data_IF_067558743585
#
_entry.id   IF_067558743585
#
_cell.length_a   1.000
_cell.length_b   1.000
_cell.length_c   1.000
_cell.angle_alpha   90.00
_cell.angle_beta   90.00
_cell.angle_gamma   90.00
#
_symmetry.space_group_name_H-M   'P 1'
#
loop_
_entity.id
_entity.type
_entity.pdbx_description
1 polymer ?
#
# COMPACT_ATOMS: atom_id res chain seq x y z
N UNK A 1 -25.49 -62.02 34.51
CA UNK A 1 -24.26 -61.28 34.18
C UNK A 1 -24.50 -60.23 33.31
N UNK A 2 -25.05 -58.91 33.19
CA UNK A 2 -24.97 -57.81 32.47
C UNK A 2 -24.16 -57.05 32.33
N UNK A 3 -23.98 -57.35 30.92
CA UNK A 3 -23.13 -57.04 30.33
C UNK A 3 -23.26 -54.74 30.40
N UNK A 4 -22.95 -54.06 30.31
CA UNK A 4 -22.81 -52.72 30.49
C UNK A 4 -22.01 -51.78 29.30
N UNK A 5 -22.58 -51.69 28.11
CA UNK A 5 -21.97 -51.42 27.01
C UNK A 5 -21.85 -49.71 27.51
N UNK A 6 -20.77 -49.40 27.63
CA UNK A 6 -20.39 -48.17 27.82
C UNK A 6 -20.10 -47.56 26.17
N UNK A 7 -20.73 -46.48 26.17
CA UNK A 7 -20.64 -45.87 24.57
C UNK A 7 -19.95 -44.49 24.99
N UNK A 8 -18.46 -44.81 24.47
CA UNK A 8 -18.10 -43.99 24.28
C UNK A 8 -18.20 -42.97 23.10
N UNK A 9 -19.00 -41.73 23.46
CA UNK A 9 -19.24 -40.65 22.39
C UNK A 9 -18.27 -39.71 22.04
N UNK A 10 -17.29 -39.96 21.36
CA UNK A 10 -16.10 -39.02 20.77
C UNK A 10 -16.95 -38.00 20.42
N UNK A 11 -16.66 -36.69 21.32
CA UNK A 11 -17.17 -35.55 20.60
C UNK A 11 -16.25 -34.87 19.78
N UNK A 12 -16.10 -35.29 18.77
CA UNK A 12 -15.38 -34.15 18.23
C UNK A 12 -15.74 -32.85 18.02
N UNK A 13 -15.09 -32.00 19.04
CA UNK A 13 -15.04 -30.67 19.00
C UNK A 13 -14.43 -30.23 17.42
N UNK A 14 -15.11 -29.97 16.35
CA UNK A 14 -14.26 -29.30 14.82
C UNK A 14 -13.79 -27.91 15.63
N UNK A 15 -13.00 -27.68 16.16
CA UNK A 15 -12.47 -26.48 16.67
C UNK A 15 -12.28 -25.72 14.97
N UNK A 16 -13.18 -24.85 14.31
CA UNK A 16 -13.28 -24.15 13.05
C UNK A 16 -12.10 -22.95 13.51
N UNK A 17 -11.22 -23.43 13.78
CA UNK A 17 -9.98 -22.21 13.49
C UNK A 17 -10.44 -21.24 11.93
N UNK A 18 -11.22 -20.16 12.78
CA UNK A 18 -11.01 -19.21 11.10
C UNK A 18 -9.41 -18.63 11.33
N UNK A 19 -9.28 -19.06 10.14
CA UNK A 19 -7.74 -18.17 10.19
C UNK A 19 -8.39 -16.84 9.47
N UNK A 20 -8.05 -16.26 10.48
CA UNK A 20 -7.85 -14.66 10.80
C UNK A 20 -7.05 -14.19 9.31
N UNK A 21 -6.66 -14.25 8.33
CA UNK A 21 -5.85 -13.91 7.47
C UNK A 21 -5.46 -12.30 7.96
N UNK A 22 -4.37 -12.48 8.75
CA UNK A 22 -4.22 -11.13 9.41
C UNK A 22 -3.78 -10.50 7.91
N UNK A 23 -4.20 -9.12 8.41
CA UNK A 23 -4.07 -8.52 7.21
C UNK A 23 -3.10 -7.50 8.08
N UNK A 24 -1.65 -7.18 6.73
CA UNK A 24 -0.88 -6.64 7.44
C UNK A 24 -0.98 -4.89 7.39
N UNK A 25 -1.12 -4.36 8.53
CA UNK A 25 -0.78 -2.92 8.21
C UNK A 25 -0.02 -2.42 8.11
N UNK A 26 0.34 -1.23 7.84
CA UNK A 26 0.91 -0.46 7.41
C UNK A 26 2.03 -0.48 8.24
N UNK A 27 3.34 -0.55 7.82
CA UNK A 27 4.82 -0.50 9.07
C UNK A 27 4.60 0.74 9.71
N UNK A 28 5.51 0.91 11.31
CA UNK A 28 5.55 2.18 11.55
C UNK A 28 7.41 2.25 11.09
N UNK A 29 7.41 3.19 9.79
CA UNK A 29 8.70 3.91 9.02
C UNK A 29 8.55 5.17 9.01
N UNK A 30 9.50 5.09 9.70
CA UNK A 30 9.70 7.59 9.42
C UNK A 30 10.31 7.43 7.92
N UNK A 31 9.56 8.30 7.42
CA UNK A 31 9.72 8.94 6.01
C UNK A 31 10.16 10.70 6.41
N UNK A 32 9.86 11.38 5.13
CA UNK A 32 9.69 12.47 5.14
C UNK A 32 9.26 13.69 3.93
N UNK A 33 8.31 14.07 4.67
CA UNK A 33 7.74 15.45 3.41
C UNK A 33 9.10 16.01 2.59
N UNK A 34 8.43 16.21 1.12
CA UNK A 34 9.46 17.30 0.36
C UNK A 34 9.94 18.56 1.17
N UNK A 35 9.58 19.11 2.19
CA UNK A 35 10.28 20.32 3.04
C UNK A 35 11.54 19.58 4.22
N UNK A 36 11.12 18.11 3.96
CA UNK A 36 12.17 17.55 5.25
C UNK A 36 11.68 16.77 6.57
N UNK A 37 10.47 17.52 6.50
CA UNK A 37 9.64 16.91 7.74
C UNK A 37 9.61 15.78 7.88
N UNK A 38 9.09 15.20 9.21
CA UNK A 38 8.99 14.01 9.29
C UNK A 38 8.03 13.13 9.58
N UNK A 39 7.14 12.01 8.83
CA UNK A 39 6.34 11.81 9.30
C UNK A 39 6.39 10.28 9.59
N UNK A 40 5.65 9.43 9.95
CA UNK A 40 5.25 8.13 9.94
C UNK A 40 4.17 7.42 9.20
N UNK A 41 4.86 6.64 8.39
CA UNK A 41 4.10 6.15 7.08
C UNK A 41 2.80 5.34 7.84
N UNK A 42 3.11 4.69 8.57
CA UNK A 42 1.83 4.20 9.28
C UNK A 42 0.50 4.99 9.56
N UNK A 43 0.67 6.35 9.51
CA UNK A 43 0.09 7.46 9.58
C UNK A 43 -1.44 7.44 8.93
N UNK A 44 -0.83 6.97 7.54
CA UNK A 44 -1.89 6.66 6.04
C UNK A 44 -2.71 6.11 6.35
N UNK A 45 -2.64 4.71 7.15
CA UNK A 45 -3.75 3.66 7.60
C UNK A 45 -4.54 4.18 8.05
N UNK A 46 -4.22 5.08 9.14
CA UNK A 46 -4.90 5.76 10.07
C UNK A 46 -5.94 6.76 10.19
N UNK A 47 -6.09 7.31 8.77
CA UNK A 47 -6.76 8.31 8.89
C UNK A 47 -8.34 8.13 8.43
N UNK A 48 -8.76 6.50 8.16
CA UNK A 48 -9.89 6.14 7.52
C UNK A 48 -10.14 6.39 6.13
N UNK A 49 -9.12 6.89 5.72
CA UNK A 49 -9.04 6.88 3.65
C UNK A 49 -8.74 5.56 3.07
N UNK A 50 -8.87 5.30 1.90
CA UNK A 50 -8.04 4.15 0.89
C UNK A 50 -6.78 4.81 0.54
N UNK A 51 -6.05 3.96 0.43
CA UNK A 51 -4.55 4.84 0.69
C UNK A 51 -3.82 3.87 -0.21
N UNK A 52 -3.22 4.21 -1.57
CA UNK A 52 -2.49 3.78 -2.42
C UNK A 52 -0.62 4.01 -2.11
N UNK A 53 0.01 3.22 -1.72
CA UNK A 53 1.31 3.34 -1.01
C UNK A 53 2.08 2.79 -2.39
N UNK A 54 2.92 3.63 -3.56
CA UNK A 54 3.78 3.27 -4.59
C UNK A 54 5.14 3.44 -3.98
N UNK A 55 6.10 3.32 -4.52
CA UNK A 55 7.51 2.68 -4.20
C UNK A 55 8.20 3.55 -5.08
N UNK A 56 9.02 3.97 -5.45
CA UNK A 56 9.77 4.49 -6.67
C UNK A 56 10.77 5.54 -6.73
N UNK A 57 11.75 5.80 -7.93
CA UNK A 57 13.01 6.55 -7.60
C UNK A 57 12.95 7.36 -8.81
N UNK A 58 13.45 8.11 -8.84
CA UNK A 58 13.99 9.32 -9.95
C UNK A 58 14.76 8.73 -11.34
N UNK A 59 15.21 7.52 -11.30
CA UNK A 59 15.85 6.75 -12.05
C UNK A 59 15.34 6.09 -12.66
N UNK A 60 13.82 5.25 -11.79
CA UNK A 60 13.06 3.99 -12.43
C UNK A 60 11.70 5.17 -13.97
N UNK A 61 12.12 4.43 -14.52
CA UNK A 61 11.08 4.85 -15.78
C UNK A 61 9.85 4.31 -15.99
N UNK A 62 9.42 2.54 -15.35
CA UNK A 62 8.23 2.17 -15.36
C UNK A 62 7.55 2.90 -13.89
N UNK A 63 8.04 3.30 -12.99
CA UNK A 63 7.60 3.95 -11.68
C UNK A 63 6.80 5.83 -12.54
N UNK A 64 7.73 5.94 -12.97
CA UNK A 64 7.35 7.41 -13.14
C UNK A 64 6.43 7.16 -14.19
N UNK A 65 6.21 6.32 -15.07
CA UNK A 65 4.69 6.27 -15.95
C UNK A 65 3.57 5.51 -15.31
N UNK A 66 4.01 4.91 -14.10
CA UNK A 66 2.67 4.59 -13.20
C UNK A 66 2.53 5.80 -12.48
N UNK A 67 3.04 6.47 -12.10
CA UNK A 67 2.75 7.51 -11.36
C UNK A 67 1.73 8.86 -12.54
N UNK A 68 1.97 9.39 -13.62
CA UNK A 68 1.81 9.69 -15.02
C UNK A 68 0.87 9.55 -14.82
N UNK A 69 0.56 7.73 -15.47
CA UNK A 69 -1.00 7.96 -15.50
C UNK A 69 -1.48 7.57 -14.25
N UNK A 70 -1.50 7.53 -13.00
CA UNK A 70 -2.63 7.73 -11.89
C UNK A 70 -2.79 9.49 -11.77
N UNK A 71 -1.80 9.74 -12.16
CA UNK A 71 -1.89 11.65 -12.16
C UNK A 71 -2.88 11.97 -13.21
N UNK A 72 -3.27 11.46 -13.84
CA UNK A 72 -3.97 11.46 -14.71
C UNK A 72 -5.77 11.67 -14.84
N UNK A 73 -6.03 10.54 -13.51
CA UNK A 73 -7.09 10.17 -13.04
C UNK A 73 -7.31 10.64 -11.39
N UNK A 74 -6.42 11.28 -11.27
CA UNK A 74 -6.01 11.03 -9.47
C UNK A 74 -7.19 12.15 -9.04
N UNK A 75 -7.72 13.28 -9.24
CA UNK A 75 -8.49 13.99 -9.25
C UNK A 75 -9.99 13.46 -8.80
N UNK A 76 -10.11 12.59 -9.94
CA UNK A 76 -11.18 11.89 -9.73
C UNK A 76 -11.79 10.25 -9.12
N UNK A 77 -10.01 10.16 -8.85
CA UNK A 77 -10.01 8.78 -7.89
C UNK A 77 -10.68 10.03 -6.43
N UNK A 78 -10.26 11.16 -6.39
CA UNK A 78 -10.51 11.36 -4.43
C UNK A 78 -11.50 11.59 -4.89
N UNK A 79 -12.44 12.11 -6.00
CA UNK A 79 -14.22 12.64 -5.94
C UNK A 79 -14.75 11.54 -5.83
N UNK A 80 -14.33 10.30 -6.23
CA UNK A 80 -15.68 9.35 -6.15
C UNK A 80 -15.22 8.20 -5.25
N UNK A 81 -13.98 8.34 -4.81
CA UNK A 81 -13.57 6.87 -3.94
C UNK A 81 -12.83 7.44 -2.52
N UNK A 82 -13.43 9.04 -1.94
CA UNK A 82 -12.02 9.06 -1.05
C UNK A 82 -10.58 9.07 -0.56
N UNK A 83 -10.07 8.61 -1.91
CA UNK A 83 -8.71 8.09 -1.62
C UNK A 83 -7.35 9.06 -1.37
N UNK A 84 -6.86 8.36 -1.15
CA UNK A 84 -4.71 8.98 -1.69
C UNK A 84 -4.09 8.17 -1.63
N UNK A 85 -3.29 8.84 -3.00
CA UNK A 85 -1.86 8.45 -3.41
C UNK A 85 -0.83 9.20 -2.27
N UNK A 86 -0.25 8.17 -1.60
CA UNK A 86 1.29 8.47 -1.12
C UNK A 86 2.74 7.43 -1.81
N UNK A 87 2.97 8.44 -2.53
CA UNK A 87 4.54 8.11 -3.86
C UNK A 87 5.36 8.29 -3.00
N UNK A 88 6.06 7.15 -2.47
CA UNK A 88 7.33 7.44 -1.49
C UNK A 88 8.65 7.10 -2.27
N UNK A 89 9.51 7.85 -2.47
CA UNK A 89 10.79 7.86 -3.52
C UNK A 89 11.98 7.01 -2.34
N UNK A 90 12.24 6.08 -2.70
CA UNK A 90 13.31 5.13 -2.41
C UNK A 90 14.76 5.85 -3.04
N UNK A 91 14.78 7.13 -3.15
CA UNK A 91 16.19 7.68 -3.67
C UNK A 91 17.61 7.41 -2.65
N UNK A 92 18.93 7.68 -3.12
CA UNK A 92 19.52 7.37 -2.45
C UNK A 92 19.69 8.76 -2.03
N UNK A 93 20.67 9.44 -0.86
CA UNK A 93 21.25 10.67 -0.47
C UNK A 93 21.56 11.73 -1.09
N UNK A 94 22.18 11.29 -2.61
CA UNK A 94 22.76 11.97 -3.71
C UNK A 94 21.60 12.49 -4.56
N UNK A 95 20.18 11.21 -5.13
CA UNK A 95 19.85 11.61 -5.52
C UNK A 95 18.24 11.97 -4.94
N UNK A 96 17.59 12.03 -3.72
CA UNK A 96 16.74 12.66 -3.49
C UNK A 96 16.93 14.09 -3.49
N UNK A 97 17.46 14.71 -3.51
CA UNK A 97 17.99 16.33 -3.90
C UNK A 97 17.18 16.84 -5.21
N UNK A 98 16.73 16.13 -6.30
CA UNK A 98 16.27 16.14 -7.35
C UNK A 98 14.86 15.80 -7.67
N UNK A 99 14.28 15.05 -6.27
CA UNK A 99 12.95 14.81 -5.97
C UNK A 99 11.83 16.08 -6.08
N UNK A 100 11.95 17.04 -5.41
CA UNK A 100 10.92 18.23 -5.66
C UNK A 100 10.58 18.79 -7.11
N UNK A 101 11.65 19.02 -7.48
CA UNK A 101 12.17 19.27 -9.13
C UNK A 101 11.75 18.71 -10.23
N UNK A 102 11.73 17.05 -9.82
CA UNK A 102 11.02 16.28 -10.76
C UNK A 102 9.59 16.48 -10.54
N UNK A 103 9.05 16.28 -9.18
CA UNK A 103 7.64 16.62 -9.15
C UNK A 103 7.00 17.48 -9.27
N UNK A 104 7.86 18.31 -9.46
CA UNK A 104 6.75 19.99 -9.61
C UNK A 104 6.90 19.53 -11.59
N UNK A 105 8.16 19.40 -11.95
CA UNK A 105 7.96 19.38 -13.58
C UNK A 105 7.20 18.22 -13.87
N UNK A 106 6.39 17.32 -12.98
CA UNK A 106 5.36 16.35 -13.52
C UNK A 106 3.93 16.92 -12.97
N UNK A 107 3.80 17.87 -12.30
CA UNK A 107 2.64 18.44 -11.66
C UNK A 107 2.28 17.77 -11.27
N UNK A 108 2.71 16.80 -10.40
CA UNK A 108 2.28 15.44 -9.59
C UNK A 108 1.13 16.45 -7.90
N UNK A 109 0.44 16.01 -7.76
CA UNK A 109 -0.35 17.01 -6.95
C UNK A 109 -1.08 15.57 -5.49
N UNK A 110 -0.35 14.46 -5.61
CA UNK A 110 -0.66 13.94 -4.33
C UNK A 110 0.62 14.13 -3.66
N UNK A 111 0.80 13.50 -2.24
CA UNK A 111 1.38 13.56 -1.31
C UNK A 111 2.66 12.34 -2.01
N UNK A 112 4.12 13.28 -1.92
CA UNK A 112 5.00 12.63 -2.06
C UNK A 112 6.28 12.63 -1.05
N UNK A 113 6.67 11.83 -0.62
CA UNK A 113 7.32 11.60 0.25
C UNK A 113 8.85 11.34 -0.15
N UNK A 114 9.89 10.74 0.82
CA UNK A 114 11.09 10.25 0.93
C UNK A 114 11.70 9.32 1.73
N UNK A 115 12.26 8.20 1.69
CA UNK A 115 12.79 7.40 2.83
C UNK A 115 14.19 6.69 2.31
N UNK A 116 14.58 5.95 3.60
CA UNK A 116 15.55 5.03 2.99
C UNK A 116 15.06 3.98 2.91
N UNK A 117 15.50 3.57 1.13
CA UNK A 117 15.32 2.42 1.09
C UNK A 117 15.46 0.90 1.26
N UNK A 118 16.30 1.02 2.33
CA UNK A 118 16.60 -0.26 3.20
C UNK A 118 15.69 -0.23 4.25
N UNK A 119 15.30 0.55 4.78
CA UNK A 119 14.34 0.27 5.81
C UNK A 119 12.81 0.09 5.14
N UNK A 120 12.47 0.91 4.35
CA UNK A 120 11.03 0.37 3.43
C UNK A 120 11.05 -0.62 2.91
N UNK A 121 12.06 -1.13 2.03
CA UNK A 121 12.27 -2.29 1.39
C UNK A 121 11.82 -3.91 2.42
N UNK A 122 13.20 -3.87 3.52
CA UNK A 122 12.59 -4.42 5.10
C UNK A 122 11.30 -4.22 5.53
N UNK A 123 10.87 -3.26 5.89
CA UNK A 123 9.62 -3.33 6.09
C UNK A 123 8.28 -3.57 5.57
N UNK A 124 8.75 -3.34 4.34
CA UNK A 124 6.90 -4.04 3.36
C UNK A 124 7.25 -5.11 2.81
N UNK A 125 8.55 -5.37 3.26
CA UNK A 125 9.03 -6.68 2.55
C UNK A 125 8.83 -6.92 0.74
N UNK A 126 9.86 -5.94 0.22
CA UNK A 126 9.90 -5.46 -1.20
C UNK A 126 11.15 -5.79 -1.80
N UNK A 127 11.48 -5.97 -2.94
CA UNK A 127 13.09 -5.69 -3.43
C UNK A 127 13.05 -4.94 -4.98
N UNK A 128 11.83 -4.89 -5.58
CA UNK A 128 11.91 -3.86 -6.80
C UNK A 128 10.61 -2.93 -7.10
N UNK A 129 11.01 -2.02 -7.61
CA UNK A 129 10.06 -0.95 -7.79
C UNK A 129 9.77 -0.90 -9.20
N UNK A 130 8.99 -0.51 -9.51
CA UNK A 130 7.72 -0.43 -8.84
C UNK A 130 7.07 -0.81 -7.89
N UNK A 131 6.72 -0.56 -6.77
CA UNK A 131 5.76 -1.24 -5.86
C UNK A 131 4.95 -1.07 -5.50
N UNK A 132 3.56 -1.58 -5.34
CA UNK A 132 2.37 -0.58 -5.10
C UNK A 132 1.46 -1.32 -3.85
N UNK A 133 1.04 -0.37 -3.11
CA UNK A 133 0.33 -1.36 -2.04
C UNK A 133 -1.23 -0.45 -2.22
N UNK A 134 -2.36 -1.40 -2.10
CA UNK A 134 -3.40 -0.80 -1.54
C UNK A 134 -3.92 -1.25 -0.40
N UNK A 135 -4.63 -0.04 0.78
CA UNK A 135 -4.84 0.14 2.36
C UNK A 135 -5.69 0.28 2.18
N UNK A 136 -6.89 -0.50 2.83
CA UNK A 136 -7.99 -0.05 3.02
C UNK A 136 -8.42 0.72 3.67
N UNK A 137 -9.56 1.73 4.47
CA UNK A 137 -10.06 2.72 5.19
C UNK A 137 -9.76 1.85 6.87
N UNK A 138 -9.75 0.58 7.55
CA UNK A 138 -8.85 0.26 8.41
C UNK A 138 -7.43 0.30 8.63
N UNK A 139 -6.89 0.54 7.82
CA UNK A 139 -5.28 0.20 7.68
C UNK A 139 -4.66 -0.81 7.11
N UNK A 140 -5.70 -1.88 6.41
CA UNK A 140 -5.47 -3.66 6.26
C UNK A 140 -4.73 -3.08 4.79
N UNK A 141 -3.08 -3.62 4.57
CA UNK A 141 -2.78 -3.80 3.34
C UNK A 141 -3.91 -5.30 2.93
N UNK A 142 -4.53 -4.46 1.65
CA UNK A 142 -5.68 -5.84 0.73
C UNK A 142 -4.71 -6.30 -0.59
N UNK A 143 -4.13 -5.34 -0.90
CA UNK A 143 -3.31 -5.67 -2.47
C UNK A 143 -2.05 -5.44 -2.76
N UNK A 144 -1.09 -5.88 -3.13
CA UNK A 144 -0.25 -5.53 -3.75
C UNK A 144 0.16 -5.89 -5.04
N UNK A 145 1.18 -4.79 -6.02
CA UNK A 145 1.63 -4.94 -7.70
C UNK A 145 2.99 -4.50 -7.20
N UNK A 146 4.04 -5.68 -8.28
CA UNK A 146 4.79 -5.34 -8.80
C UNK A 146 5.04 -4.98 -10.13
N UNK A 147 6.18 -3.70 -10.17
CA UNK A 147 6.02 -3.48 -11.63
C UNK A 147 5.05 -2.50 -12.36
N UNK A 148 5.00 -2.38 -13.42
CA UNK A 148 3.78 -1.50 -14.28
C UNK A 148 3.95 -1.68 -15.79
N UNK A 149 2.80 -2.10 -16.43
CA UNK A 149 2.84 -2.32 -17.74
C UNK A 149 1.78 -0.95 -18.04
N UNK A 150 1.43 -0.14 -18.91
CA UNK A 150 0.32 0.38 -19.59
C UNK A 150 -1.40 -0.12 -19.04
N UNK A 151 -2.04 -0.31 -18.37
CA UNK A 151 -3.43 -0.29 -18.03
C UNK A 151 -3.74 -0.77 -16.90
N UNK A 152 -2.76 -1.26 -16.12
CA UNK A 152 -2.35 -1.19 -14.10
C UNK A 152 -3.48 -0.57 -13.39
N UNK A 153 -3.88 0.61 -13.92
CA UNK A 153 -4.17 1.70 -13.63
C UNK A 153 -5.11 1.66 -13.42
N UNK A 154 -6.11 0.86 -14.00
CA UNK A 154 -7.82 0.24 -14.47
C UNK A 154 -7.82 -0.79 -13.21
N UNK A 155 -6.61 -1.52 -13.51
CA UNK A 155 -7.04 -2.82 -12.13
C UNK A 155 -7.06 -2.37 -10.95
N UNK A 156 -5.91 -1.23 -10.53
CA UNK A 156 -5.61 -0.82 -9.32
C UNK A 156 -7.66 0.45 -8.99
N UNK A 157 -7.99 1.08 -10.20
CA UNK A 157 -9.09 1.52 -9.43
C UNK A 157 -10.20 0.50 -9.14
N UNK A 158 -10.41 -0.83 -10.04
CA UNK A 158 -11.22 -1.57 -10.14
C UNK A 158 -11.30 -2.08 -8.57
N UNK A 159 -9.92 -2.03 -7.98
CA UNK A 159 -9.97 -2.61 -7.14
C UNK A 159 -10.19 -1.53 -5.16
N UNK A 160 -9.60 0.13 -6.12
CA UNK A 160 -10.26 0.80 -5.00
C UNK A 160 -12.13 1.14 -5.04
N UNK A 161 -12.27 0.75 -6.06
CA UNK A 161 -13.52 0.80 -6.31
C UNK A 161 -14.54 -0.24 -5.21
N UNK A 162 -14.17 -1.31 -5.62
CA UNK A 162 -14.26 -2.55 -4.53
C UNK A 162 -14.28 -1.90 -3.22
N UNK A 163 -13.57 -1.31 -2.72
CA UNK A 163 -13.04 -1.16 -1.44
C UNK A 163 -14.02 0.50 -0.71
N UNK A 164 -14.44 1.50 -1.56
CA UNK A 164 -14.85 1.89 -1.61
C UNK A 164 -16.73 1.77 -1.63
N UNK A 165 -17.47 0.97 -1.96
CA UNK A 165 -18.59 0.32 -2.38
C UNK A 165 -18.91 -0.58 -0.96
N UNK A 166 -17.97 -1.08 0.37
CA UNK A 166 -17.84 -1.92 1.21
C UNK A 166 -18.41 -0.92 2.69
#
# INVERSE_FOLDING_TARGET
>A
MKLVKVVLTFSFALFLMSAFAQNKSLPDVTVKTLKGESKNIKEFGENGKITVVSFWATWCAPCKKELDAIAEVYEDWQADYDMELVAVSIDTRRAVATVPSLVASKGWEYTVLTGKATELQNAFNFQTIPQTFLVDQNGSIVYHHNGYVPGDEYELEDKIKALAEK
#
